data_IF_671019693598
#
_entry.id   IF_671019693598
#
_cell.length_a   1.000
_cell.length_b   1.000
_cell.length_c   1.000
_cell.angle_alpha   90.00
_cell.angle_beta   90.00
_cell.angle_gamma   90.00
#
_symmetry.space_group_name_H-M   'P 1'
#
loop_
_entity.id
_entity.type
_entity.pdbx_description
1 polymer ?
#
# COMPACT_ATOMS: atom_id res chain seq x y z
N UNK A 1 -23.79 64.72 8.80
CA UNK A 1 -24.45 63.44 8.95
C UNK A 1 -24.36 62.69 7.71
N UNK A 2 -25.29 63.09 6.88
CA UNK A 2 -25.39 62.80 5.45
C UNK A 2 -24.38 61.29 4.57
N UNK A 3 -23.21 62.25 5.00
CA UNK A 3 -22.11 61.57 3.56
C UNK A 3 -21.48 60.08 4.58
N UNK A 4 -21.55 59.88 6.08
CA UNK A 4 -21.10 58.89 6.26
C UNK A 4 -21.96 57.84 6.08
N UNK A 5 -23.37 57.81 6.02
CA UNK A 5 -24.38 56.61 6.22
C UNK A 5 -23.85 56.24 4.50
N UNK A 6 -23.86 57.19 3.43
CA UNK A 6 -23.30 57.06 2.15
C UNK A 6 -21.99 56.72 1.61
N UNK A 7 -21.01 56.78 2.44
CA UNK A 7 -19.85 56.33 2.27
C UNK A 7 -19.85 54.78 1.89
N UNK A 8 -20.75 54.27 2.32
CA UNK A 8 -20.73 52.43 2.05
C UNK A 8 -21.36 52.70 -0.08
N UNK A 9 -21.97 53.54 -0.11
CA UNK A 9 -22.47 53.69 -1.43
C UNK A 9 -21.41 54.38 -2.65
N UNK A 10 -20.96 55.74 -1.97
CA UNK A 10 -19.99 56.27 -3.06
C UNK A 10 -18.60 55.50 -3.02
N UNK A 11 -18.31 54.79 -3.80
CA UNK A 11 -17.09 53.79 -3.57
C UNK A 11 -16.87 52.86 -3.15
N UNK A 12 -17.72 52.11 -2.62
CA UNK A 12 -18.05 51.01 -1.55
C UNK A 12 -18.21 49.75 -2.42
N UNK A 13 -19.50 48.95 -1.65
CA UNK A 13 -19.13 47.45 -1.88
C UNK A 13 -21.07 47.68 -3.00
N UNK A 14 -21.03 48.34 -3.59
CA UNK A 14 -22.59 48.55 -3.92
C UNK A 14 -22.73 49.33 -5.75
N UNK A 15 -23.88 48.47 -5.71
CA UNK A 15 -24.56 49.51 -7.29
C UNK A 15 -24.96 50.35 -7.14
N UNK A 16 -24.30 51.62 -7.31
CA UNK A 16 -25.10 52.86 -7.60
C UNK A 16 -25.75 53.75 -8.45
N UNK A 17 -27.10 54.01 -8.29
CA UNK A 17 -27.44 54.45 -9.49
C UNK A 17 -27.99 56.10 -8.70
N UNK A 18 -27.51 57.39 -9.83
CA UNK A 18 -27.72 58.52 -9.73
C UNK A 18 -28.80 59.17 -10.66
N UNK A 19 -29.64 59.20 -10.37
CA UNK A 19 -30.40 60.41 -11.43
C UNK A 19 -30.41 61.92 -11.05
N UNK A 20 -29.68 62.41 -12.12
CA UNK A 20 -29.95 64.15 -11.95
C UNK A 20 -31.38 64.90 -12.44
N UNK A 21 -31.94 65.21 -11.95
CA UNK A 21 -33.08 65.88 -11.85
C UNK A 21 -32.71 67.25 -12.33
N UNK A 22 -32.95 67.67 -13.90
CA UNK A 22 -32.94 69.09 -14.20
C UNK A 22 -34.29 69.86 -14.50
N UNK A 23 -34.50 71.57 -14.56
CA UNK A 23 -35.36 71.90 -15.20
C UNK A 23 -34.79 72.40 -16.43
N UNK A 24 -35.97 72.77 -17.64
CA UNK A 24 -35.64 73.30 -18.96
C UNK A 24 -35.33 74.68 -19.02
N UNK A 25 -36.05 75.50 -17.68
CA UNK A 25 -36.20 76.99 -17.53
C UNK A 25 -35.23 77.53 -17.86
N UNK A 26 -34.99 78.53 -18.49
CA UNK A 26 -33.62 79.57 -18.98
C UNK A 26 -33.10 79.95 -17.63
N UNK A 27 -34.36 80.37 -16.74
CA UNK A 27 -33.59 81.65 -15.44
C UNK A 27 -33.04 79.92 -14.46
N UNK A 28 -33.06 78.85 -14.63
CA UNK A 28 -32.64 77.33 -13.83
C UNK A 28 -31.15 76.86 -14.95
N UNK A 29 -30.65 77.88 -16.11
CA UNK A 29 -29.79 77.60 -16.61
C UNK A 29 -28.16 76.93 -15.40
N UNK A 30 -27.87 77.92 -14.82
CA UNK A 30 -26.94 78.24 -13.96
C UNK A 30 -26.85 76.54 -13.05
N UNK A 31 -27.96 76.30 -12.71
CA UNK A 31 -27.97 74.77 -11.75
C UNK A 31 -28.02 73.85 -12.11
N UNK A 32 -28.87 73.82 -13.23
CA UNK A 32 -28.96 72.94 -14.46
C UNK A 32 -27.48 72.86 -14.95
N UNK A 33 -26.61 73.29 -15.26
CA UNK A 33 -24.87 73.16 -15.34
C UNK A 33 -24.54 72.66 -14.41
N UNK A 34 -24.21 73.06 -13.55
CA UNK A 34 -23.61 72.74 -12.52
C UNK A 34 -24.22 71.23 -11.72
N UNK A 35 -25.83 70.70 -12.01
CA UNK A 35 -26.30 69.40 -11.90
C UNK A 35 -25.65 68.62 -13.01
N UNK A 36 -25.57 68.87 -14.17
CA UNK A 36 -25.23 68.29 -15.32
C UNK A 36 -23.20 67.47 -14.71
N UNK A 37 -22.93 68.87 -14.90
CA UNK A 37 -21.40 68.52 -14.44
C UNK A 37 -21.57 67.49 -13.05
N UNK A 38 -21.78 67.85 -11.95
CA UNK A 38 -21.84 66.65 -11.33
C UNK A 38 -22.59 65.52 -11.62
N UNK A 39 -23.27 64.95 -12.46
CA UNK A 39 -23.45 63.73 -13.30
C UNK A 39 -22.27 63.45 -14.17
N UNK A 40 -21.95 63.92 -14.47
CA UNK A 40 -20.84 63.76 -15.65
C UNK A 40 -19.38 63.19 -14.20
N UNK A 41 -18.90 63.63 -13.64
CA UNK A 41 -18.38 63.69 -11.99
C UNK A 41 -18.71 62.37 -11.65
N UNK A 42 -19.55 62.28 -11.14
CA UNK A 42 -19.99 61.13 -10.54
C UNK A 42 -20.20 59.63 -11.81
N UNK A 43 -20.15 59.94 -12.92
CA UNK A 43 -20.33 58.83 -13.81
C UNK A 43 -18.90 58.28 -13.65
N UNK A 44 -17.44 58.92 -13.14
CA UNK A 44 -16.38 58.10 -13.63
C UNK A 44 -16.06 57.59 -11.78
N UNK A 45 -16.85 57.59 -10.53
CA UNK A 45 -16.63 56.90 -10.11
C UNK A 45 -16.54 55.60 -9.73
N UNK A 46 -15.46 54.97 -9.29
CA UNK A 46 -15.43 53.98 -9.55
C UNK A 46 -16.06 52.81 -8.36
N UNK A 47 -16.78 52.13 -8.43
CA UNK A 47 -17.34 50.80 -7.09
C UNK A 47 -17.08 49.67 -7.20
N UNK A 48 -16.75 48.97 -6.41
CA UNK A 48 -15.70 47.80 -6.01
C UNK A 48 -17.15 46.91 -5.74
N UNK A 49 -17.49 46.25 -7.00
CA UNK A 49 -18.77 45.39 -6.76
C UNK A 49 -18.32 44.03 -6.00
N UNK A 50 -18.22 43.71 -4.77
CA UNK A 50 -18.33 42.31 -4.44
C UNK A 50 -19.70 41.33 -4.59
N UNK A 51 -19.89 40.63 -5.14
CA UNK A 51 -20.70 39.66 -4.94
C UNK A 51 -21.03 38.65 -3.31
N UNK A 52 -22.07 39.58 -2.93
CA UNK A 52 -22.56 39.14 -1.64
C UNK A 52 -22.90 37.62 -1.87
N UNK A 53 -22.27 37.04 -1.44
CA UNK A 53 -22.39 35.29 -1.09
C UNK A 53 -23.31 35.33 -0.09
N UNK A 54 -23.95 34.25 -0.25
CA UNK A 54 -25.14 34.07 1.08
C UNK A 54 -24.39 33.59 1.88
N UNK A 55 -24.49 33.93 3.73
CA UNK A 55 -23.11 33.73 4.82
C UNK A 55 -23.61 32.07 4.69
N UNK A 56 -24.58 31.63 4.56
CA UNK A 56 -24.73 30.31 4.91
C UNK A 56 -24.37 29.15 3.60
N UNK A 57 -23.98 30.30 2.20
CA UNK A 57 -22.98 29.04 1.19
C UNK A 57 -21.71 28.96 1.40
N UNK A 58 -21.47 30.40 2.54
CA UNK A 58 -19.90 30.76 2.85
C UNK A 58 -19.02 29.27 3.34
N UNK A 59 -20.02 29.10 4.44
CA UNK A 59 -20.02 28.04 5.99
C UNK A 59 -20.47 26.68 4.99
N UNK A 60 -21.00 26.54 4.17
CA UNK A 60 -21.47 25.40 3.86
C UNK A 60 -19.72 24.97 3.00
N UNK A 61 -19.43 25.62 2.02
CA UNK A 61 -18.28 25.12 1.66
C UNK A 61 -17.10 24.91 2.30
N UNK A 62 -16.38 24.90 2.99
CA UNK A 62 -15.42 24.73 4.18
C UNK A 62 -15.88 22.92 4.73
N UNK A 63 -17.55 22.74 5.24
CA UNK A 63 -17.27 21.71 5.90
C UNK A 63 -18.05 20.59 4.44
N UNK A 64 -18.26 20.77 3.14
CA UNK A 64 -18.14 20.55 1.97
C UNK A 64 -16.99 19.45 1.58
N UNK A 65 -16.03 20.84 1.43
CA UNK A 65 -14.60 20.03 1.29
C UNK A 65 -14.01 19.56 2.34
N UNK A 66 -14.15 19.76 3.71
CA UNK A 66 -13.30 18.53 5.09
C UNK A 66 -14.30 17.36 4.39
N UNK A 67 -15.47 17.33 4.56
CA UNK A 67 -16.08 15.56 4.37
C UNK A 67 -15.32 15.15 3.20
N UNK A 68 -15.31 15.78 1.89
CA UNK A 68 -14.71 15.04 1.00
C UNK A 68 -13.20 14.65 1.13
N UNK A 69 -12.94 15.28 2.05
CA UNK A 69 -11.07 15.03 2.79
C UNK A 69 -11.17 14.07 3.30
N UNK A 70 -12.28 13.99 4.18
CA UNK A 70 -12.19 12.70 4.64
C UNK A 70 -12.65 11.61 4.15
N UNK A 71 -13.60 11.67 3.16
CA UNK A 71 -13.99 10.49 2.73
C UNK A 71 -12.98 9.80 1.28
N UNK A 72 -11.73 10.91 0.88
CA UNK A 72 -11.08 10.42 0.36
C UNK A 72 -10.20 9.94 1.03
N UNK A 73 -9.48 10.07 2.54
CA UNK A 73 -8.81 9.75 2.98
C UNK A 73 -9.07 8.58 3.57
N UNK A 74 -10.52 8.16 3.98
CA UNK A 74 -10.77 6.58 4.59
C UNK A 74 -10.72 6.00 3.26
N UNK A 75 -11.21 6.11 1.78
CA UNK A 75 -10.89 5.17 0.71
C UNK A 75 -9.76 5.01 0.39
N UNK A 76 -8.50 5.60 0.55
CA UNK A 76 -7.33 5.51 0.68
C UNK A 76 -6.25 4.22 1.90
N UNK A 77 -6.75 4.90 3.00
CA UNK A 77 -6.78 4.22 4.08
C UNK A 77 -6.97 2.57 3.99
N UNK A 78 -7.91 2.46 3.37
CA UNK A 78 -9.07 0.49 3.30
C UNK A 78 -8.12 0.19 1.59
N UNK A 79 -7.66 0.92 0.84
CA UNK A 79 -6.90 0.62 -0.50
C UNK A 79 -5.45 -0.03 0.43
N UNK A 80 -4.84 1.25 1.22
CA UNK A 80 -3.56 0.89 1.25
C UNK A 80 -3.51 -0.76 2.55
N UNK A 81 -5.07 -0.87 3.33
CA UNK A 81 -4.87 -1.97 3.96
C UNK A 81 -4.76 -3.43 3.03
N UNK A 82 -5.51 -2.81 1.74
CA UNK A 82 -5.94 -4.35 0.76
C UNK A 82 -4.81 -4.40 0.56
N UNK A 83 -3.79 -3.39 -0.27
CA UNK A 83 -2.52 -3.71 -0.90
C UNK A 83 -1.33 -4.21 -0.08
N UNK A 84 -1.30 -3.66 1.13
CA UNK A 84 -0.53 -4.60 2.32
C UNK A 84 -0.82 -6.00 2.75
N UNK A 85 -2.69 -6.54 2.61
CA UNK A 85 -2.37 -7.80 2.60
C UNK A 85 -2.27 -8.60 1.79
N UNK A 86 -2.51 -7.79 0.43
CA UNK A 86 -2.20 -8.57 -0.87
C UNK A 86 -0.16 -8.80 -0.99
N UNK A 87 0.45 -8.03 -0.47
CA UNK A 87 1.36 -7.88 -0.33
C UNK A 87 2.37 -9.43 0.59
N UNK A 88 1.55 -9.32 1.74
CA UNK A 88 1.68 -9.86 2.59
C UNK A 88 1.45 -11.92 2.19
N UNK A 89 0.39 -11.83 1.59
CA UNK A 89 0.04 -12.87 1.14
C UNK A 89 1.06 -13.35 -0.14
N UNK A 90 1.62 -12.18 -1.09
CA UNK A 90 2.31 -12.54 -2.20
C UNK A 90 4.03 -13.54 -1.60
N UNK A 91 4.45 -12.62 0.09
CA UNK A 91 5.80 -12.97 0.36
C UNK A 91 5.39 -14.52 1.17
N UNK A 92 4.72 -14.12 1.98
CA UNK A 92 4.40 -15.78 2.36
C UNK A 92 4.27 -16.75 1.49
N UNK A 93 3.43 -17.11 0.29
CA UNK A 93 3.36 -17.68 -0.73
C UNK A 93 5.00 -18.04 -1.64
N UNK A 94 5.94 -17.16 -1.43
CA UNK A 94 7.02 -17.22 -1.91
C UNK A 94 8.30 -18.02 -1.48
N UNK A 95 7.87 -17.71 0.08
CA UNK A 95 8.71 -18.66 1.07
C UNK A 95 8.03 -19.94 1.06
N UNK A 96 6.48 -20.03 1.24
CA UNK A 96 6.44 -21.47 1.14
C UNK A 96 6.58 -22.01 0.18
N UNK A 97 6.77 -21.63 -1.17
CA UNK A 97 7.85 -22.40 -2.26
C UNK A 97 9.13 -22.67 -2.08
N UNK A 98 10.09 -21.61 -0.84
CA UNK A 98 11.17 -22.16 -0.99
C UNK A 98 11.73 -23.36 -0.05
N UNK A 99 10.48 -23.14 0.78
CA UNK A 99 10.77 -24.33 2.02
C UNK A 99 10.06 -25.71 1.17
N UNK A 100 9.05 -25.46 0.32
CA UNK A 100 8.74 -26.63 -0.16
C UNK A 100 9.79 -27.63 -0.90
N UNK A 101 10.44 -26.95 -1.22
CA UNK A 101 11.47 -26.81 -2.31
C UNK A 101 13.17 -27.62 -1.66
N UNK A 102 13.35 -27.27 -0.19
CA UNK A 102 13.77 -27.69 0.27
C UNK A 102 13.98 -29.05 0.98
N UNK A 103 12.80 -29.00 1.46
CA UNK A 103 12.06 -30.17 1.56
C UNK A 103 11.95 -31.44 1.14
N UNK A 104 11.83 -31.32 -0.14
CA UNK A 104 11.95 -32.24 -1.56
C UNK A 104 13.85 -32.36 -1.54
N UNK A 105 13.92 -31.30 -1.39
CA UNK A 105 15.67 -31.88 -1.60
C UNK A 105 16.24 -32.69 -0.52
N UNK A 106 16.21 -32.34 0.89
CA UNK A 106 16.33 -33.41 2.11
C UNK A 106 15.91 -34.86 1.56
N UNK A 107 14.53 -35.23 1.29
CA UNK A 107 14.05 -36.13 1.00
C UNK A 107 14.88 -37.22 0.23
N UNK A 108 15.60 -36.28 -0.56
CA UNK A 108 15.70 -36.73 -2.26
C UNK A 108 17.27 -37.54 -1.85
N UNK A 109 18.43 -36.46 -1.06
CA UNK A 109 19.53 -36.41 -0.04
C UNK A 109 19.21 -37.88 0.90
N UNK A 110 18.18 -38.00 1.69
CA UNK A 110 18.07 -39.04 2.71
C UNK A 110 17.80 -40.47 2.06
N UNK A 111 16.71 -40.34 0.99
CA UNK A 111 16.48 -42.02 -0.11
C UNK A 111 18.10 -41.79 -0.92
N UNK A 112 18.66 -41.28 -1.21
CA UNK A 112 20.03 -41.45 -1.59
C UNK A 112 21.07 -42.39 -0.49
N UNK A 113 21.24 -41.35 0.69
CA UNK A 113 22.00 -42.14 1.89
C UNK A 113 21.06 -43.55 2.17
N UNK A 114 19.95 -44.12 2.19
CA UNK A 114 19.37 -45.08 2.14
C UNK A 114 19.63 -46.23 1.27
N UNK A 115 19.63 -45.62 0.05
CA UNK A 115 20.28 -46.68 -0.86
C UNK A 115 21.69 -47.19 -1.15
N UNK A 116 22.50 -46.04 -0.49
CA UNK A 116 23.47 -46.22 -0.33
C UNK A 116 24.17 -47.35 1.12
N UNK A 117 23.33 -47.11 2.06
CA UNK A 117 23.72 -48.06 3.14
C UNK A 117 23.10 -49.86 2.59
N UNK A 118 21.89 -49.54 1.54
CA UNK A 118 21.11 -50.69 1.18
C UNK A 118 22.40 -51.70 0.67
N UNK A 119 22.71 -50.50 -0.37
CA UNK A 119 23.77 -50.90 -1.07
C UNK A 119 25.40 -51.89 -0.51
N UNK A 120 25.27 -51.11 0.88
CA UNK A 120 26.85 -51.24 1.17
C UNK A 120 26.57 -52.73 2.12
N UNK A 121 25.35 -52.64 3.12
CA UNK A 121 24.82 -54.02 3.56
C UNK A 121 24.72 -55.20 2.37
N UNK A 122 24.69 -55.10 1.46
CA UNK A 122 24.47 -56.22 0.00
C UNK A 122 26.40 -56.78 -0.16
N UNK A 123 26.66 -55.49 -0.34
CA UNK A 123 28.26 -56.02 -0.57
C UNK A 123 28.54 -56.18 0.53
N UNK A 124 28.75 -56.03 1.70
CA UNK A 124 29.29 -57.30 3.34
C UNK A 124 28.42 -57.86 3.50
N UNK A 125 27.44 -58.90 2.75
CA UNK A 125 26.95 -59.70 3.02
C UNK A 125 27.55 -60.80 2.22
N UNK A 126 27.95 -60.36 0.19
CA UNK A 126 28.21 -61.40 -0.18
C UNK A 126 30.03 -61.19 -0.07
N UNK A 127 30.71 -60.27 0.61
CA UNK A 127 32.18 -60.24 0.83
C UNK A 127 32.32 -61.28 2.21
N UNK A 128 31.08 -61.42 3.23
CA UNK A 128 31.28 -62.38 4.11
C UNK A 128 30.76 -63.93 3.45
N UNK A 129 29.96 -64.16 2.82
CA UNK A 129 29.88 -65.68 2.03
C UNK A 129 31.23 -65.92 1.22
N UNK A 130 32.01 -64.94 0.51
CA UNK A 130 32.62 -65.03 -0.05
C UNK A 130 34.00 -65.79 0.79
N UNK A 131 34.27 -65.21 2.16
CA UNK A 131 35.45 -65.56 3.05
C UNK A 131 34.80 -66.68 4.12
N UNK A 132 33.31 -66.69 4.10
CA UNK A 132 32.96 -67.99 4.74
C UNK A 132 33.14 -69.39 3.79
N UNK A 133 33.60 -68.76 2.21
CA UNK A 133 33.23 -69.96 1.30
C UNK A 133 35.11 -70.78 0.90
N UNK A 134 36.09 -69.16 1.12
CA UNK A 134 37.35 -69.27 1.15
C UNK A 134 37.62 -70.16 2.60
N UNK A 135 37.20 -70.04 3.73
CA UNK A 135 37.45 -70.42 4.85
C UNK A 135 37.17 -72.35 4.85
N UNK A 136 36.37 -72.45 4.01
CA UNK A 136 35.51 -73.78 3.90
C UNK A 136 36.54 -74.49 3.29
N UNK A 137 37.09 -74.35 2.09
CA UNK A 137 38.66 -74.55 1.27
C UNK A 137 39.45 -74.71 1.95
N UNK A 138 40.20 -73.96 2.96
CA UNK A 138 41.23 -74.20 3.63
C UNK A 138 41.20 -74.95 4.83
N UNK A 139 39.91 -74.85 5.13
CA UNK A 139 39.32 -76.20 6.65
C UNK A 139 39.35 -77.45 6.41
N UNK A 140 39.43 -78.01 5.07
CA UNK A 140 39.41 -79.39 4.38
C UNK A 140 41.04 -80.02 4.20
N UNK A 141 42.36 -79.25 4.90
CA UNK A 141 43.66 -79.80 4.69
C UNK A 141 44.25 -80.39 6.37
N UNK A 142 43.44 -80.03 7.01
CA UNK A 142 44.19 -80.21 8.45
C UNK A 142 43.18 -81.22 8.91
N UNK A 143 43.30 -82.59 8.45
CA UNK A 143 42.29 -83.29 9.26
C UNK A 143 43.03 -84.85 8.92
N UNK A 144 44.07 -85.65 9.46
CA UNK A 144 44.34 -86.85 9.79
C UNK A 144 45.68 -87.37 10.88
N UNK A 145 45.55 -87.18 11.81
CA UNK A 145 46.72 -87.46 12.68
C UNK A 145 45.85 -88.22 14.35
N UNK A 146 45.10 -89.42 13.98
CA UNK A 146 44.70 -89.98 15.07
C UNK A 146 45.41 -90.61 16.48
N UNK A 147 45.45 -90.86 17.88
CA UNK A 147 46.07 -92.00 18.23
C UNK A 147 44.29 -92.58 18.99
N UNK A 148 44.87 -93.95 19.16
CA UNK A 148 43.80 -94.88 19.87
C UNK A 148 43.49 -94.88 21.22
N UNK A 149 42.67 -95.53 22.03
CA UNK A 149 41.99 -95.61 23.17
C UNK A 149 42.88 -96.84 24.30
N UNK A 150 42.80 -95.80 25.58
CA UNK A 150 42.83 -96.91 26.78
C UNK A 150 41.63 -96.86 27.55
N UNK A 151 40.58 -97.42 28.09
CA UNK A 151 39.89 -98.27 29.17
C UNK A 151 40.22 -97.58 30.34
N UNK A 152 38.86 -97.34 30.65
CA UNK A 152 38.70 -97.12 32.52
C UNK A 152 39.02 -98.07 33.58
N UNK A 153 39.29 -97.60 34.65
CA UNK A 153 39.37 -98.34 35.85
C UNK A 153 39.38 -97.85 37.14
N UNK A 154 38.01 -97.86 37.79
CA UNK A 154 37.17 -97.99 38.90
C UNK A 154 38.17 -96.89 39.73
#
# INVERSE_FOLDING_TARGET
MVTFVYHYFLGGKSLLIILACVSLAESNYGDTLLTLQYAVDAKQMKTKLITVENPRTVEARPAGNQQLILDENQTLRNENKRLLAIKIIADTQSQLKLATREAQQTELEFQKVMDELANNMKEKCLENEAVASSAVVLGLRRGSKAPAPSTPIT
#
